data_IF_858904319410
#
_entry.id   IF_858904319410
#
_cell.length_a   1.000
_cell.length_b   1.000
_cell.length_c   1.000
_cell.angle_alpha   90.00
_cell.angle_beta   90.00
_cell.angle_gamma   90.00
#
_symmetry.space_group_name_H-M   'P 1'
#
loop_
_entity.id
_entity.type
_entity.pdbx_description
1 polymer ?
#
# COMPACT_ATOMS: atom_id res chain seq x y z
N UNK A 1 13.85 -11.39 -24.12
CA UNK A 1 13.76 -10.35 -23.16
C UNK A 1 13.67 -10.13 -21.93
N UNK A 2 12.34 -11.07 -21.89
CA UNK A 2 11.29 -11.24 -20.54
C UNK A 2 11.57 -11.91 -19.77
N UNK A 3 11.89 -13.04 -19.99
CA UNK A 3 12.92 -14.24 -19.19
C UNK A 3 13.76 -13.83 -18.71
N UNK A 4 14.67 -13.12 -19.21
CA UNK A 4 16.15 -12.69 -19.11
C UNK A 4 15.91 -11.83 -17.40
N UNK A 5 15.37 -10.90 -17.31
CA UNK A 5 15.12 -10.39 -16.15
C UNK A 5 14.97 -10.95 -14.99
N UNK A 6 14.18 -12.39 -15.09
CA UNK A 6 13.73 -12.97 -13.84
C UNK A 6 14.92 -14.39 -13.62
N UNK A 7 16.11 -14.70 -15.14
CA UNK A 7 16.63 -15.42 -15.09
C UNK A 7 18.09 -15.60 -14.96
N UNK A 8 18.39 -14.06 -15.77
CA UNK A 8 19.93 -14.02 -16.37
C UNK A 8 20.13 -13.40 -15.38
N UNK A 9 19.50 -11.67 -15.88
CA UNK A 9 20.30 -10.65 -15.61
C UNK A 9 20.96 -10.33 -14.11
N UNK A 10 21.87 -9.56 -13.86
CA UNK A 10 22.67 -9.45 -12.87
C UNK A 10 21.16 -9.20 -11.67
N UNK A 11 21.93 -9.33 -10.50
CA UNK A 11 20.95 -9.42 -9.70
C UNK A 11 20.00 -8.27 -9.18
N UNK A 12 21.48 -7.33 -8.75
CA UNK A 12 20.74 -5.75 -8.55
C UNK A 12 20.40 -5.26 -9.90
N UNK A 13 20.83 -5.63 -11.41
CA UNK A 13 20.30 -4.66 -12.40
C UNK A 13 18.43 -5.35 -12.26
N UNK A 14 18.42 -6.45 -11.89
CA UNK A 14 17.07 -6.92 -11.97
C UNK A 14 15.92 -6.49 -11.30
N UNK A 15 16.27 -6.53 -10.18
CA UNK A 15 15.83 -5.73 -8.42
C UNK A 15 15.19 -4.48 -9.04
N UNK A 16 16.32 -3.90 -8.97
CA UNK A 16 16.40 -2.33 -9.81
C UNK A 16 15.51 -2.00 -10.91
N UNK A 17 15.22 -2.95 -12.12
CA UNK A 17 14.80 -2.56 -12.76
C UNK A 17 13.12 -2.65 -12.65
N UNK A 18 12.50 -4.00 -11.68
CA UNK A 18 11.61 -3.90 -10.73
C UNK A 18 11.07 -2.87 -10.08
N UNK A 19 12.06 -2.53 -8.98
CA UNK A 19 11.61 -2.03 -8.05
C UNK A 19 11.76 -0.24 -8.39
N UNK A 20 12.17 -0.05 -8.95
CA UNK A 20 12.02 1.72 -9.22
C UNK A 20 11.15 1.74 -9.30
N UNK A 21 10.19 1.57 -10.77
CA UNK A 21 8.94 2.11 -11.25
C UNK A 21 7.98 2.08 -10.08
N UNK A 22 8.14 0.76 -9.22
CA UNK A 22 7.25 1.01 -8.26
C UNK A 22 7.33 1.94 -7.08
N UNK A 23 8.57 2.63 -6.73
CA UNK A 23 9.19 3.41 -6.13
C UNK A 23 8.08 5.13 -6.90
N UNK A 24 8.75 4.84 -7.65
CA UNK A 24 8.04 6.04 -8.52
C UNK A 24 6.59 6.56 -8.87
N UNK A 25 6.18 5.47 -8.84
CA UNK A 25 4.54 4.99 -8.75
C UNK A 25 3.91 5.81 -7.38
N UNK A 26 4.70 5.04 -6.38
CA UNK A 26 4.11 5.19 -5.06
C UNK A 26 4.54 6.96 -4.74
N UNK A 27 5.93 7.86 -4.40
CA UNK A 27 6.07 8.97 -4.87
C UNK A 27 5.14 9.67 -5.13
N UNK A 28 5.10 9.58 -6.53
CA UNK A 28 3.55 10.00 -7.34
C UNK A 28 2.08 10.23 -6.89
N UNK A 29 1.90 8.52 -6.21
CA UNK A 29 0.65 8.54 -5.43
C UNK A 29 0.09 9.83 -4.33
N UNK A 30 1.90 9.24 -3.27
CA UNK A 30 1.79 10.73 -2.29
C UNK A 30 1.30 11.95 -2.65
N UNK A 31 2.43 12.41 -4.36
CA UNK A 31 2.37 14.05 -4.66
C UNK A 31 0.71 14.07 -5.00
N UNK A 32 -0.19 13.81 -5.43
CA UNK A 32 -1.34 13.61 -5.89
C UNK A 32 -2.48 13.50 -4.91
N UNK A 33 -2.31 12.59 -3.72
CA UNK A 33 -2.91 13.07 -2.40
C UNK A 33 -2.52 14.13 -2.05
N UNK A 34 -1.85 14.66 -1.90
CA UNK A 34 -1.17 15.83 -1.37
C UNK A 34 -1.89 17.29 -2.04
N UNK A 35 -1.54 17.00 -3.18
CA UNK A 35 -2.59 18.20 -4.22
C UNK A 35 -3.92 17.98 -4.15
N UNK A 36 -4.30 16.64 -3.73
CA UNK A 36 -5.78 16.91 -3.61
C UNK A 36 -6.24 17.36 -2.99
N UNK A 37 -5.60 17.27 -1.51
CA UNK A 37 -5.74 18.07 -0.54
C UNK A 37 -5.65 19.06 -0.42
N UNK A 38 -4.50 19.98 -0.80
CA UNK A 38 -4.55 21.35 -1.22
C UNK A 38 -5.44 22.07 -2.11
N UNK A 39 -6.07 21.47 -3.34
CA UNK A 39 -7.25 22.04 -3.78
C UNK A 39 -8.85 21.96 -2.69
N UNK A 40 -8.80 20.71 -2.35
CA UNK A 40 -10.47 21.16 -1.11
C UNK A 40 -9.60 21.68 0.23
N UNK A 41 -8.61 21.67 0.43
CA UNK A 41 -8.47 23.07 1.60
C UNK A 41 -8.46 24.45 1.18
N UNK A 42 -8.19 24.73 -0.17
CA UNK A 42 -8.24 26.58 -0.60
C UNK A 42 -9.50 26.89 -0.93
N UNK A 43 -11.11 25.66 -1.10
CA UNK A 43 -12.06 25.95 -1.17
C UNK A 43 -12.59 26.99 0.24
N UNK A 44 -12.11 27.00 1.44
CA UNK A 44 -12.75 27.77 2.54
C UNK A 44 -12.97 27.64 3.63
N UNK A 45 -13.81 26.41 2.97
CA UNK A 45 -15.03 25.53 3.35
C UNK A 45 -14.50 24.25 4.74
N UNK A 46 -14.55 24.66 5.42
CA UNK A 46 -14.06 23.43 6.84
C UNK A 46 -14.98 22.36 6.82
N UNK A 47 -16.29 22.26 6.60
CA UNK A 47 -17.27 21.73 6.33
C UNK A 47 -16.89 20.36 5.10
N UNK A 48 -16.71 21.33 4.17
CA UNK A 48 -16.39 20.43 3.09
C UNK A 48 -15.36 19.53 3.40
N UNK A 49 -13.89 20.20 3.74
CA UNK A 49 -12.75 19.42 4.25
C UNK A 49 -12.97 18.32 4.88
N UNK A 50 -13.77 18.78 6.15
CA UNK A 50 -14.07 17.78 7.18
C UNK A 50 -14.98 16.36 6.22
N UNK A 51 -15.86 16.70 5.69
CA UNK A 51 -16.79 15.87 4.60
C UNK A 51 -15.82 14.89 4.15
N UNK A 52 -15.01 15.73 3.07
CA UNK A 52 -14.35 15.00 2.43
C UNK A 52 -13.22 13.69 2.85
N UNK A 53 -12.39 14.02 4.38
CA UNK A 53 -11.88 13.48 4.69
C UNK A 53 -12.41 12.10 5.25
N UNK A 54 -13.68 12.33 6.26
CA UNK A 54 -14.71 11.30 6.31
C UNK A 54 -15.07 9.93 5.48
N UNK A 55 -14.11 10.45 3.91
CA UNK A 55 -14.34 9.42 2.91
C UNK A 55 -13.28 8.91 2.97
N UNK A 56 -12.14 9.00 3.34
CA UNK A 56 -10.77 8.45 3.47
C UNK A 56 -10.36 6.74 3.76
N UNK A 57 -11.24 6.29 4.83
CA UNK A 57 -11.41 5.44 5.00
C UNK A 57 -12.27 4.18 3.83
N UNK A 58 -13.09 4.14 3.16
CA UNK A 58 -13.89 4.39 2.14
C UNK A 58 -12.40 3.85 0.95
N UNK A 59 -12.11 5.00 0.54
CA UNK A 59 -11.08 4.63 -0.29
C UNK A 59 -9.70 3.92 -0.05
N UNK A 60 -9.54 3.97 1.54
CA UNK A 60 -8.53 2.64 1.70
C UNK A 60 -9.21 1.00 1.50
N UNK A 61 -10.37 1.50 2.46
CA UNK A 61 -11.03 -0.57 1.63
C UNK A 61 -11.02 -0.55 0.41
N UNK A 62 -11.38 0.27 -0.29
CA UNK A 62 -11.19 -0.02 -1.96
C UNK A 62 -10.14 -0.63 -2.29
N UNK A 63 -8.90 0.25 -2.35
CA UNK A 63 -7.51 -0.01 -2.22
C UNK A 63 -7.10 -1.86 -1.15
N UNK A 64 -7.77 -1.60 -0.40
CA UNK A 64 -7.55 -3.25 0.16
C UNK A 64 -8.32 -4.37 -0.46
N UNK A 65 -9.67 -4.33 -1.30
CA UNK A 65 -9.94 -4.77 -1.90
C UNK A 65 -9.30 -5.34 -3.18
N UNK A 66 -8.61 -4.21 -3.83
CA UNK A 66 -8.28 -4.37 -4.90
C UNK A 66 -6.92 -4.88 -4.87
N UNK A 67 -6.20 -5.01 -3.57
CA UNK A 67 -5.21 -5.89 -3.33
C UNK A 67 -5.25 -7.25 -3.04
N UNK A 68 -6.62 -7.79 -2.35
CA UNK A 68 -6.64 -9.13 -2.71
C UNK A 68 -6.30 -10.08 -4.04
N UNK A 69 -6.48 -9.18 -5.60
CA UNK A 69 -6.72 -9.30 -6.43
C UNK A 69 -5.58 -9.36 -7.14
N UNK A 70 -4.82 -8.26 -7.04
CA UNK A 70 -3.58 -7.94 -7.58
C UNK A 70 -2.23 -8.16 -6.72
N UNK A 71 -2.29 -8.24 -5.48
CA UNK A 71 -0.80 -8.54 -4.34
C UNK A 71 -1.38 -10.45 -4.85
N UNK A 72 -2.57 -10.61 -4.18
CA UNK A 72 -2.55 -11.95 -4.14
C UNK A 72 -2.55 -13.07 -5.54
N UNK A 73 -3.05 -12.39 -6.69
CA UNK A 73 -3.09 -12.58 -8.20
C UNK A 73 -1.46 -12.54 -8.46
N UNK A 74 -1.35 -11.81 -8.09
CA UNK A 74 0.28 -11.66 -9.08
C UNK A 74 1.24 -12.50 -8.24
N UNK A 75 1.36 -12.98 -7.05
CA UNK A 75 1.52 -13.79 -6.08
C UNK A 75 1.80 -15.26 -6.51
N UNK A 76 0.55 -15.68 -7.16
CA UNK A 76 0.48 -17.18 -7.72
C UNK A 76 1.13 -16.66 -9.02
N UNK A 77 0.65 -15.99 -9.70
CA UNK A 77 0.73 -16.25 -11.15
C UNK A 77 2.21 -15.96 -11.36
N UNK A 78 3.21 -15.45 -10.57
CA UNK A 78 4.75 -15.66 -10.61
C UNK A 78 5.02 -16.86 -10.54
N UNK A 79 4.46 -17.62 -9.94
CA UNK A 79 4.84 -18.63 -9.22
C UNK A 79 4.66 -19.61 -10.11
N UNK A 80 3.78 -19.96 -10.93
CA UNK A 80 2.86 -20.09 -12.16
C UNK A 80 3.97 -20.06 -13.04
N UNK A 81 4.37 -18.71 -13.56
CA UNK A 81 5.46 -18.10 -15.10
C UNK A 81 6.79 -19.13 -14.55
N UNK A 82 7.12 -18.88 -13.32
CA UNK A 82 8.39 -19.98 -12.56
C UNK A 82 8.49 -21.58 -12.77
N UNK A 83 7.29 -21.59 -13.31
CA UNK A 83 6.86 -23.33 -12.97
C UNK A 83 6.47 -23.38 -14.62
N UNK A 84 6.76 -22.46 -15.84
CA UNK A 84 6.60 -22.44 -16.78
C UNK A 84 5.12 -22.88 -17.56
N UNK A 85 4.16 -22.63 -16.47
CA UNK A 85 2.86 -22.67 -16.82
C UNK A 85 2.45 -21.79 -16.86
N UNK A 86 2.30 -21.00 -18.23
CA UNK A 86 1.98 -19.73 -18.64
C UNK A 86 0.99 -19.61 -19.22
N UNK A 87 -0.01 -20.74 -19.26
CA UNK A 87 -1.02 -20.80 -19.56
C UNK A 87 -2.01 -21.27 -18.42
N UNK A 88 -1.26 -21.38 -17.35
CA UNK A 88 -2.57 -21.50 -16.22
C UNK A 88 -2.24 -19.51 -15.84
N UNK A 89 -1.05 -19.12 -15.41
CA UNK A 89 -0.89 -17.86 -15.34
C UNK A 89 -1.87 -16.59 -16.30
N UNK A 90 -2.29 -17.36 -17.43
CA UNK A 90 -2.45 -16.09 -18.39
C UNK A 90 -4.27 -16.29 -17.44
N UNK A 91 -4.78 -17.61 -17.46
CA UNK A 91 -6.40 -18.05 -16.99
C UNK A 91 -6.51 -17.33 -15.83
N UNK A 92 -5.60 -17.29 -14.74
CA UNK A 92 -6.29 -16.51 -13.48
C UNK A 92 -5.72 -15.01 -13.68
N UNK A 93 -5.01 -14.81 -14.64
CA UNK A 93 -5.06 -12.98 -15.00
C UNK A 93 -6.46 -12.95 -15.56
N UNK A 94 -7.14 -13.23 -16.01
CA UNK A 94 -8.89 -12.77 -16.13
C UNK A 94 -9.61 -13.26 -15.24
N UNK A 95 -9.17 -14.31 -14.57
CA UNK A 95 -9.88 -14.47 -13.43
C UNK A 95 -9.80 -13.02 -12.17
N UNK A 96 -8.83 -12.55 -11.85
CA UNK A 96 -8.44 -11.58 -10.97
C UNK A 96 -8.95 -10.36 -11.92
N UNK A 97 -8.78 -9.95 -12.85
CA UNK A 97 -9.53 -9.07 -13.41
C UNK A 97 -10.97 -8.88 -12.89
N UNK A 98 -11.69 -10.13 -13.67
CA UNK A 98 -13.45 -10.27 -13.90
C UNK A 98 -13.48 -10.12 -11.95
N UNK A 99 -12.84 -10.50 -11.16
CA UNK A 99 -13.10 -11.06 -10.10
C UNK A 99 -13.30 -9.66 -9.22
N UNK A 100 -12.05 -8.73 -9.43
CA UNK A 100 -11.93 -7.07 -9.24
C UNK A 100 -13.26 -6.68 -9.58
N UNK A 101 -13.42 -6.99 -10.77
CA UNK A 101 -14.82 -5.87 -11.40
C UNK A 101 -16.30 -6.29 -10.95
N UNK A 102 -16.33 -7.57 -10.14
CA UNK A 102 -17.33 -7.84 -9.73
C UNK A 102 -17.43 -7.39 -8.05
N UNK A 103 -16.29 -7.70 -7.34
CA UNK A 103 -16.17 -6.96 -6.44
C UNK A 103 -16.42 -5.71 -6.06
N UNK A 104 -16.16 -5.12 -7.04
CA UNK A 104 -16.32 -3.30 -7.41
C UNK A 104 -17.90 -3.21 -7.45
N UNK A 105 -18.67 -3.97 -8.15
CA UNK A 105 -19.61 -3.91 -8.44
C UNK A 105 -20.52 -3.99 -7.12
N UNK A 106 -20.29 -5.25 -6.50
CA UNK A 106 -20.43 -6.22 -5.01
C UNK A 106 -20.51 -4.34 -3.87
N UNK A 107 -19.37 -4.76 -3.73
CA UNK A 107 -19.26 -3.06 -2.75
C UNK A 107 -19.93 -2.10 -3.08
N UNK A 108 -19.97 -1.10 -4.83
CA UNK A 108 -20.88 -0.24 -4.68
C UNK A 108 -22.15 -0.45 -4.83
N UNK A 109 -23.02 -1.95 -4.91
CA UNK A 109 -24.46 -1.83 -4.44
C UNK A 109 -24.59 -2.03 -2.99
N UNK A 110 -23.77 -2.78 -1.97
CA UNK A 110 -23.60 -2.77 -0.73
C UNK A 110 -23.28 -1.50 -0.15
N UNK A 111 -22.70 -0.74 -0.48
CA UNK A 111 -22.19 0.64 -0.05
C UNK A 111 -23.19 1.61 -0.07
N UNK A 112 -23.83 1.25 -1.11
CA UNK A 112 -24.82 2.52 -1.96
C UNK A 112 -26.20 2.04 -1.39
N UNK A 113 -26.17 0.97 -0.78
CA UNK A 113 -27.85 0.31 0.24
C UNK A 113 -27.45 0.70 1.34
N UNK A 114 -26.35 0.62 1.90
CA UNK A 114 -26.12 1.28 3.36
C UNK A 114 -25.24 2.77 3.50
N UNK A 115 -25.81 3.46 2.59
CA UNK A 115 -24.83 4.79 2.70
C UNK A 115 -25.15 5.82 3.95
N UNK A 116 -26.57 5.39 4.51
CA UNK A 116 -26.51 6.49 5.44
C UNK A 116 -25.96 5.72 6.74
N UNK A 117 -26.42 4.39 7.26
CA UNK A 117 -25.24 3.97 8.22
C UNK A 117 -24.05 4.32 8.31
N UNK A 118 -23.48 3.71 7.17
CA UNK A 118 -21.68 3.57 6.89
C UNK A 118 -21.54 4.98 7.32
N UNK A 119 -22.25 6.47 6.73
CA UNK A 119 -21.84 7.84 6.90
C UNK A 119 -21.86 8.48 8.38
N UNK A 120 -22.89 7.66 8.92
CA UNK A 120 -22.87 7.80 10.73
C UNK A 120 -22.23 7.05 11.30
N UNK A 121 -21.56 5.92 11.32
CA UNK A 121 -20.72 5.16 11.53
C UNK A 121 -19.06 6.11 11.38
N UNK A 122 -19.20 6.67 10.04
CA UNK A 122 -17.57 7.45 9.90
C UNK A 122 -18.10 8.71 10.98
N UNK A 123 -18.86 9.17 11.09
CA UNK A 123 -18.67 10.17 12.29
C UNK A 123 -19.38 11.92 11.26
N UNK A 124 -20.55 11.52 10.45
CA UNK A 124 -20.68 12.28 9.50
C UNK A 124 -21.72 13.19 10.05
N UNK A 125 -21.74 14.41 10.93
CA UNK A 125 -22.50 15.20 11.87
C UNK A 125 -23.55 16.00 10.38
N UNK A 126 -24.32 16.78 11.12
CA UNK A 126 -25.21 17.95 10.20
C UNK A 126 -24.84 18.77 9.35
N UNK A 127 -23.21 19.31 9.33
CA UNK A 127 -23.08 20.36 8.74
C UNK A 127 -21.90 19.58 8.03
N UNK A 128 -21.48 19.06 8.59
CA UNK A 128 -20.68 17.78 6.98
C UNK A 128 -20.94 17.16 5.98
N UNK A 129 -22.55 16.30 6.66
CA UNK A 129 -23.17 15.32 5.76
C UNK A 129 -23.73 15.36 4.33
N UNK A 130 -23.75 16.59 4.19
CA UNK A 130 -23.69 16.71 2.91
C UNK A 130 -22.35 16.83 2.10
N UNK A 131 -21.40 17.38 2.42
CA UNK A 131 -20.39 17.28 1.44
C UNK A 131 -19.46 15.72 1.56
N UNK A 132 -19.82 14.53 3.13
CA UNK A 132 -19.15 13.59 2.73
C UNK A 132 -19.75 12.74 2.21
N UNK A 133 -21.93 12.79 2.04
CA UNK A 133 -22.58 11.85 1.16
C UNK A 133 -22.47 11.89 -0.43
N UNK A 134 -21.78 13.82 -0.91
CA UNK A 134 -21.61 14.15 -2.47
C UNK A 134 -20.34 13.28 -2.62
N UNK A 135 -19.11 13.08 -1.70
CA UNK A 135 -17.38 12.64 -2.05
C UNK A 135 -17.90 10.77 -2.39
N UNK A 136 -18.58 10.74 -1.12
CA UNK A 136 -19.10 9.10 -0.64
C UNK A 136 -19.82 8.63 -2.51
N UNK A 137 -20.75 8.87 -2.37
CA UNK A 137 -21.71 8.70 -3.73
C UNK A 137 -20.71 8.42 -5.05
N UNK A 138 -19.85 9.51 -5.74
CA UNK A 138 -19.25 9.76 -6.35
C UNK A 138 -18.05 8.58 -6.33
N UNK A 139 -17.39 8.24 -4.88
CA UNK A 139 -15.83 7.88 -4.98
C UNK A 139 -16.82 6.33 -4.83
N UNK A 140 -18.14 5.48 -4.53
CA UNK A 140 -18.25 4.52 -4.17
C UNK A 140 -18.98 4.24 -5.49
N UNK A 141 -19.84 4.57 -6.57
CA UNK A 141 -19.91 5.09 -8.13
C UNK A 141 -18.50 4.62 -8.48
N UNK A 142 -17.45 5.08 -8.44
CA UNK A 142 -16.57 4.87 -8.76
C UNK A 142 -15.41 3.24 -8.12
N UNK A 143 -15.94 2.36 -7.36
CA UNK A 143 -15.11 1.69 -6.51
C UNK A 143 -15.10 0.29 -7.37
N UNK A 144 -15.61 0.31 -8.86
CA UNK A 144 -15.06 -0.69 -9.40
C UNK A 144 -14.03 -0.48 -10.58
N UNK A 145 -14.13 0.67 -10.86
CA UNK A 145 -12.68 1.13 -11.52
C UNK A 145 -11.60 1.57 -10.70
N UNK A 146 -11.51 2.02 -8.81
CA UNK A 146 -10.39 1.68 -8.34
C UNK A 146 -10.10 0.41 -8.10
N UNK A 147 -11.16 -0.44 -7.69
CA UNK A 147 -10.37 -1.96 -7.04
C UNK A 147 -9.74 -2.74 -8.73
N UNK A 148 -10.39 -2.52 -9.79
CA UNK A 148 -10.28 -3.05 -11.06
C UNK A 148 -8.29 -2.58 -11.24
N UNK A 149 -8.08 -1.09 -11.08
CA UNK A 149 -6.65 -0.73 -11.36
C UNK A 149 -5.63 -1.06 -10.99
N UNK A 150 -5.48 -1.53 -9.51
CA UNK A 150 -4.65 -2.13 -8.66
C UNK A 150 -4.52 -3.97 -9.53
N UNK A 151 -5.55 -4.24 -9.73
CA UNK A 151 -5.01 -5.61 -10.46
C UNK A 151 -4.14 -5.45 -11.38
N UNK A 152 -4.29 -4.82 -13.11
CA UNK A 152 -3.85 -5.32 -13.94
C UNK A 152 -2.62 -4.90 -13.09
N UNK A 153 -2.14 -2.95 -12.57
CA UNK A 153 -0.77 -2.83 -12.25
C UNK A 153 0.03 -3.65 -11.72
N UNK A 154 0.00 -4.68 -10.74
CA UNK A 154 0.82 -5.73 -10.28
C UNK A 154 0.82 -6.60 -11.02
N UNK A 155 0.02 -7.36 -11.96
CA UNK A 155 -0.07 -7.88 -12.66
C UNK A 155 0.85 -8.06 -13.76
N UNK A 156 1.04 -7.16 -14.61
CA UNK A 156 1.71 -6.24 -15.22
C UNK A 156 3.51 -6.56 -14.94
N UNK A 157 3.71 -6.66 -13.44
CA UNK A 157 5.41 -6.70 -12.72
C UNK A 157 5.34 -8.26 -13.10
N UNK A 158 4.39 -9.36 -12.90
CA UNK A 158 5.08 -10.71 -13.16
C UNK A 158 5.33 -10.80 -14.47
N UNK A 159 5.21 -10.24 -15.64
CA UNK A 159 5.83 -10.64 -17.05
C UNK A 159 6.74 -9.40 -17.03
N UNK A 160 6.99 -8.62 -16.10
CA UNK A 160 8.68 -8.22 -16.24
C UNK A 160 7.94 -6.43 -17.02
N UNK A 161 6.90 -6.16 -16.71
CA UNK A 161 6.66 -4.65 -17.21
C UNK A 161 6.14 -3.49 -16.02
N UNK A 162 7.15 -3.96 -15.33
CA UNK A 162 7.27 -2.96 -14.06
C UNK A 162 7.04 -1.44 -14.96
N UNK A 163 7.91 -1.40 -15.72
CA UNK A 163 7.81 0.71 -16.27
C UNK A 163 6.43 0.65 -16.85
N UNK A 164 5.67 -0.27 -17.72
CA UNK A 164 4.14 0.20 -17.82
C UNK A 164 3.07 0.27 -16.91
N UNK A 165 3.57 -0.51 -15.50
CA UNK A 165 2.75 -0.34 -14.58
C UNK A 165 2.73 0.82 -13.63
N UNK A 166 4.02 1.41 -13.90
CA UNK A 166 4.45 2.84 -13.53
C UNK A 166 3.72 3.87 -14.20
N UNK A 167 3.90 3.46 -15.78
CA UNK A 167 3.03 4.76 -16.84
C UNK A 167 1.58 4.81 -16.50
N UNK A 168 0.96 3.39 -16.13
CA UNK A 168 -0.57 3.75 -15.96
C UNK A 168 -0.79 4.20 -14.87
N UNK A 169 -0.31 4.13 -13.49
CA UNK A 169 -0.75 4.69 -12.35
C UNK A 169 -0.45 6.39 -12.25
N UNK A 170 0.89 6.33 -13.15
CA UNK A 170 1.27 7.56 -13.36
C UNK A 170 0.29 8.57 -14.09
N UNK A 171 -0.24 8.35 -15.08
CA UNK A 171 -0.90 8.68 -15.90
C UNK A 171 -2.66 8.98 -15.84
N UNK A 172 -3.20 7.91 -14.55
CA UNK A 172 -4.22 8.68 -13.53
C UNK A 172 -4.03 9.21 -12.40
N UNK A 173 -2.93 9.37 -11.79
CA UNK A 173 -2.32 10.19 -10.97
C UNK A 173 -2.41 11.52 -11.73
N UNK A 174 -1.73 12.13 -12.36
CA UNK A 174 -1.32 12.90 -13.30
C UNK A 174 -2.85 13.94 -13.81
N UNK A 175 -3.72 12.79 -14.37
CA UNK A 175 -5.47 13.33 -14.47
C UNK A 175 -6.25 13.70 -13.56
N UNK A 176 -5.68 13.03 -12.76
CA UNK A 176 -6.46 13.42 -11.23
C UNK A 176 -5.96 15.33 -10.71
N UNK A 177 -4.32 15.33 -10.58
CA UNK A 177 -3.96 16.18 -10.39
C UNK A 177 -4.25 17.88 -11.24
N UNK A 178 -4.88 17.32 -12.69
CA UNK A 178 -5.28 18.21 -13.64
C UNK A 178 -6.65 18.50 -13.14
N UNK A 179 -7.51 18.06 -13.32
CA UNK A 179 -8.95 17.62 -12.82
C UNK A 179 -9.35 18.27 -11.41
N UNK A 180 -9.00 18.43 -10.71
CA UNK A 180 -8.71 18.84 -9.17
C UNK A 180 -9.26 20.05 -9.17
N UNK A 181 -8.32 21.27 -9.78
CA UNK A 181 -8.98 22.51 -9.72
C UNK A 181 -9.87 22.81 -10.76
N UNK A 182 -9.80 21.83 -11.74
CA UNK A 182 -11.49 21.95 -12.91
C UNK A 182 -12.53 21.77 -12.02
N UNK A 183 -12.78 20.61 -11.10
CA UNK A 183 -13.61 19.94 -10.58
C UNK A 183 -14.28 20.64 -9.04
N UNK A 184 -13.67 20.76 -8.63
CA UNK A 184 -13.75 21.54 -7.56
C UNK A 184 -13.23 22.95 -7.54
N UNK A 185 -13.08 23.98 -8.07
CA UNK A 185 -12.95 25.22 -8.05
C UNK A 185 -13.34 25.67 -9.45
N UNK A 186 -12.96 25.09 -10.70
CA UNK A 186 -13.64 25.93 -12.05
C UNK A 186 -15.44 25.72 -12.10
N UNK A 187 -15.58 24.88 -11.75
CA UNK A 187 -16.72 24.08 -11.99
C UNK A 187 -17.61 24.02 -10.38
N UNK A 188 -17.04 24.35 -9.43
CA UNK A 188 -17.71 24.64 -8.48
C UNK A 188 -18.12 23.23 -7.84
N UNK A 189 -17.95 21.75 -7.87
CA UNK A 189 -18.61 20.91 -7.79
C UNK A 189 -18.01 20.42 -6.14
N UNK A 190 -17.16 21.27 -5.77
CA UNK A 190 -16.25 20.67 -4.48
C UNK A 190 -15.92 19.47 -3.60
N UNK A 191 -16.58 18.49 -2.82
CA UNK A 191 -16.31 17.27 -2.42
C UNK A 191 -16.79 16.55 -3.78
N UNK A 192 -17.93 16.99 -4.78
CA UNK A 192 -18.05 15.52 -5.59
C UNK A 192 -17.19 15.84 -6.87
N UNK A 193 -16.62 17.15 -7.05
CA UNK A 193 -15.28 17.60 -7.97
C UNK A 193 -14.27 16.67 -7.34
N UNK A 194 -13.91 16.38 -6.24
CA UNK A 194 -12.49 15.37 -5.77
C UNK A 194 -12.83 14.18 -6.07
N UNK A 195 -13.89 13.30 -5.52
CA UNK A 195 -14.22 12.28 -5.60
C UNK A 195 -14.31 11.74 -7.72
N UNK A 196 -15.08 12.70 -8.17
CA UNK A 196 -15.00 12.24 -9.67
C UNK A 196 -13.50 12.58 -10.40
N UNK A 197 -13.02 13.83 -10.20
CA UNK A 197 -11.32 13.36 -10.28
C UNK A 197 -10.65 12.41 -10.36
N UNK A 198 -11.04 11.87 -9.17
CA UNK A 198 -10.11 10.63 -8.76
C UNK A 198 -11.21 9.20 -9.45
N UNK A 199 -11.78 8.73 -9.77
CA UNK A 199 -12.53 8.26 -10.26
C UNK A 199 -12.40 8.23 -11.68
N UNK A 200 -11.76 9.29 -12.66
CA UNK A 200 -11.54 9.13 -13.89
C UNK A 200 -10.50 9.22 -14.11
N UNK A 201 -9.22 9.67 -12.85
CA UNK A 201 -7.69 9.03 -12.99
C UNK A 201 -7.78 7.79 -13.01
N UNK A 202 -8.12 7.12 -12.19
CA UNK A 202 -8.21 5.74 -11.96
C UNK A 202 -9.42 4.80 -13.54
N UNK A 203 -10.11 5.65 -14.36
CA UNK A 203 -10.60 5.42 -15.31
C UNK A 203 -9.88 5.60 -16.82
N UNK A 204 -8.96 6.42 -16.59
CA UNK A 204 -7.83 6.46 -17.50
C UNK A 204 -6.35 5.36 -17.35
N UNK A 205 -6.45 4.92 -16.02
CA UNK A 205 -5.52 3.79 -15.93
C UNK A 205 -5.67 2.63 -16.58
N UNK A 206 -7.15 1.93 -15.97
CA UNK A 206 -7.91 1.03 -16.18
C UNK A 206 -7.66 0.97 -18.02
N UNK A 207 -7.70 2.07 -18.61
CA UNK A 207 -8.04 2.14 -20.16
C UNK A 207 -6.69 1.23 -20.82
N UNK A 208 -5.63 2.01 -20.30
CA UNK A 208 -4.38 2.14 -20.39
C UNK A 208 -4.25 1.06 -19.97
N UNK A 209 -3.88 0.04 -19.52
CA UNK A 209 -3.74 -0.97 -18.67
C UNK A 209 -4.75 -2.12 -19.19
N UNK A 210 -5.93 -2.06 -19.65
CA UNK A 210 -6.66 -2.74 -20.56
C UNK A 210 -5.89 -3.21 -22.27
N UNK A 211 -5.27 -1.70 -22.47
CA UNK A 211 -4.69 -1.34 -23.91
C UNK A 211 -3.64 -2.16 -24.23
N UNK A 212 -2.81 -1.99 -22.87
CA UNK A 212 -1.33 -2.13 -22.62
C UNK A 212 -1.54 -4.19 -22.86
N UNK A 213 -2.53 -4.79 -22.04
CA UNK A 213 -2.66 -6.46 -22.21
C UNK A 213 -3.21 -6.54 -22.90
N UNK A 214 -3.81 -5.88 -24.04
CA UNK A 214 -4.32 -6.61 -25.25
C UNK A 214 -3.56 -6.86 -26.31
N UNK A 215 -2.59 -5.59 -26.03
CA UNK A 215 -1.89 -5.40 -27.26
C UNK A 215 -0.18 -5.88 -27.35
N UNK A 216 0.09 -5.78 -25.69
CA UNK A 216 1.62 -5.93 -25.59
C UNK A 216 2.03 -7.24 -24.48
N UNK A 217 1.20 -7.75 -23.95
CA UNK A 217 1.35 -8.68 -23.13
C UNK A 217 0.90 -10.11 -24.00
N UNK A 218 1.84 -11.13 -23.80
CA UNK A 218 1.83 -12.43 -24.16
C UNK A 218 1.48 -13.13 -23.47
N UNK A 219 1.60 -13.09 -22.43
CA UNK A 219 1.24 -14.33 -21.39
C UNK A 219 -0.07 -13.63 -20.01
N UNK A 220 -0.44 -12.38 -20.53
CA UNK A 220 -1.61 -12.15 -19.14
C UNK A 220 -2.43 -11.64 -20.21
N UNK A 221 -4.13 -11.67 -20.06
CA UNK A 221 -5.15 -11.47 -20.57
C UNK A 221 -6.07 -11.02 -19.95
N UNK A 222 -7.47 -10.09 -20.49
CA UNK A 222 -7.98 -9.59 -19.97
C UNK A 222 -9.67 -10.17 -21.11
N UNK A 223 -9.09 -11.13 -21.85
CA UNK A 223 -10.64 -11.76 -22.92
C UNK A 223 -11.25 -12.69 -22.08
N UNK A 224 -12.43 -12.66 -21.39
CA UNK A 224 -13.32 -13.52 -21.26
C UNK A 224 -13.50 -15.33 -21.17
N UNK A 225 -12.87 -15.33 -22.51
CA UNK A 225 -12.86 -16.64 -23.03
C UNK A 225 -11.39 -17.41 -22.29
N UNK A 226 -11.97 -18.04 -21.63
CA UNK A 226 -10.97 -18.73 -20.08
C UNK A 226 -10.85 -18.46 -18.82
N UNK A 227 -12.63 -17.94 -18.44
CA UNK A 227 -12.39 -17.55 -17.35
C UNK A 227 -13.10 -19.17 -16.08
N UNK A 228 -11.87 -19.73 -16.19
CA UNK A 228 -12.40 -20.40 -14.74
C UNK A 228 -11.06 -20.81 -14.14
N UNK A 229 -11.48 -20.96 -12.60
CA UNK A 229 -10.87 -21.15 -11.73
C UNK A 229 -11.15 -22.26 -10.74
N UNK A 230 -9.74 -23.11 -10.31
CA UNK A 230 -9.64 -24.08 -9.32
C UNK A 230 -9.73 -23.55 -8.30
N UNK A 231 -10.77 -24.36 -7.25
CA UNK A 231 -10.82 -24.06 -5.74
C UNK A 231 -9.25 -23.98 -5.14
N UNK A 232 -8.14 -24.59 -5.09
CA UNK A 232 -7.53 -24.68 -4.53
C UNK A 232 -6.44 -23.13 -4.96
N UNK A 233 -6.65 -22.51 -6.22
CA UNK A 233 -5.60 -21.33 -6.75
C UNK A 233 -6.99 -20.18 -6.29
N UNK A 234 -7.61 -19.93 -6.19
CA UNK A 234 -8.92 -19.06 -5.32
C UNK A 234 -8.87 -19.42 -4.27
N UNK A 235 -8.77 -20.22 -3.56
CA UNK A 235 -7.94 -20.49 -1.61
C UNK A 235 -6.27 -19.96 -1.52
N UNK A 236 -5.89 -19.86 -2.60
CA UNK A 236 -3.93 -19.15 -2.38
C UNK A 236 -4.44 -17.33 -2.86
N UNK A 237 -4.99 -17.07 -4.03
CA UNK A 237 -5.25 -16.03 -3.87
C UNK A 237 -5.73 -15.21 -2.75
N UNK A 238 -7.06 -15.14 -2.56
CA UNK A 238 -7.56 -14.95 -1.13
C UNK A 238 -6.57 -15.05 0.42
N UNK A 239 -6.06 -16.04 0.61
CA UNK A 239 -5.19 -16.78 1.79
C UNK A 239 -3.67 -15.81 1.17
N UNK A 240 -3.47 -14.85 0.23
CA UNK A 240 -2.14 -13.92 0.21
C UNK A 240 -3.09 -12.47 0.39
N UNK A 241 -4.26 -12.58 -0.88
CA UNK A 241 -4.43 -11.35 -0.84
C UNK A 241 -5.19 -10.85 0.65
N UNK A 242 -6.17 -11.49 1.43
CA UNK A 242 -6.86 -10.86 2.71
C UNK A 242 -5.66 -10.49 3.43
N UNK A 243 -4.73 -11.07 3.98
CA UNK A 243 -3.40 -10.66 4.58
C UNK A 243 -2.94 -9.42 4.29
N UNK A 244 -2.63 -9.47 3.44
CA UNK A 244 -1.81 -7.95 2.40
C UNK A 244 -3.04 -6.69 2.33
N UNK A 245 -4.37 -7.07 2.49
CA UNK A 245 -5.62 -6.26 2.45
C UNK A 245 -5.38 -5.73 4.27
N UNK A 246 -5.49 -6.66 5.19
CA UNK A 246 -5.18 -6.31 6.40
C UNK A 246 -4.61 -5.35 6.68
N UNK A 247 -3.45 -5.50 6.44
CA UNK A 247 -1.86 -4.73 6.72
C UNK A 247 -2.21 -3.02 6.66
N UNK A 248 -3.18 -2.39 5.47
CA UNK A 248 -3.63 -1.02 6.10
C UNK A 248 -4.64 -1.01 6.78
N UNK A 249 -5.46 -1.78 7.46
CA UNK A 249 -6.39 -1.82 8.35
C UNK A 249 -5.85 -1.47 9.54
N UNK A 250 -5.13 -2.53 9.60
CA UNK A 250 -4.49 -1.93 11.13
C UNK A 250 -3.19 -0.99 11.50
N UNK A 251 -3.14 -0.79 9.61
CA UNK A 251 -2.22 0.95 10.10
C UNK A 251 -2.88 2.01 10.90
N UNK A 252 -4.03 1.63 9.95
CA UNK A 252 -4.88 3.08 10.49
C UNK A 252 -5.73 2.87 11.95
N UNK A 253 -5.69 1.70 12.11
CA UNK A 253 -6.15 0.89 13.66
C UNK A 253 -4.96 1.73 14.81
N UNK A 254 -3.31 1.35 14.54
CA UNK A 254 -2.01 1.70 15.01
C UNK A 254 -1.59 3.61 15.17
N UNK A 255 -2.77 3.89 14.19
CA UNK A 255 -2.84 5.52 14.30
C UNK A 255 -3.78 5.91 15.17
N UNK A 256 -5.09 5.32 15.01
CA UNK A 256 -6.27 5.55 16.02
C UNK A 256 -5.55 5.61 17.56
N UNK A 257 -5.02 4.59 17.32
CA UNK A 257 -4.68 4.02 19.00
C UNK A 257 -3.53 4.85 19.57
N UNK A 258 -2.69 5.39 18.49
CA UNK A 258 -1.64 6.17 19.18
C UNK A 258 -2.33 7.49 19.52
N UNK A 259 -2.80 8.10 18.64
CA UNK A 259 -3.70 9.57 18.43
C UNK A 259 -4.06 9.59 19.90
N UNK A 260 -5.33 8.71 20.44
CA UNK A 260 -6.16 8.51 21.61
C UNK A 260 -4.68 8.15 22.97
N UNK A 261 -3.92 7.43 22.74
CA UNK A 261 -2.61 7.58 23.90
C UNK A 261 -2.20 9.03 24.25
N UNK A 262 -1.59 10.05 23.28
CA UNK A 262 -1.55 11.29 23.02
C UNK A 262 -2.23 12.25 23.58
N UNK A 263 -3.28 11.87 23.40
CA UNK A 263 -4.31 12.99 23.98
C UNK A 263 -4.40 13.51 25.41
N UNK A 264 -4.32 13.04 26.80
CA UNK A 264 -3.59 13.18 27.95
C UNK A 264 -2.41 13.97 28.10
N UNK A 265 -2.26 14.22 27.27
CA UNK A 265 -0.73 14.69 27.26
C UNK A 265 -0.53 16.32 26.53
N UNK A 266 -1.76 16.05 25.56
CA UNK A 266 -2.19 17.90 24.81
C UNK A 266 -2.42 17.75 23.70
N UNK A 267 -3.07 18.50 22.90
CA UNK A 267 -3.81 18.26 21.11
C UNK A 267 -2.22 18.79 20.75
N UNK A 268 -1.31 19.53 21.27
CA UNK A 268 -0.31 20.04 20.37
C UNK A 268 0.85 18.85 19.89
N UNK A 269 0.54 17.92 21.19
CA UNK A 269 1.68 16.57 20.81
C UNK A 269 0.85 15.80 19.88
N UNK A 270 -0.44 15.35 19.76
CA UNK A 270 -1.23 14.74 18.54
C UNK A 270 -1.11 15.39 17.40
N UNK A 271 -1.02 16.80 17.54
CA UNK A 271 -0.78 17.52 15.83
C UNK A 271 0.54 17.35 15.48
N UNK A 272 1.55 17.74 16.25
CA UNK A 272 3.17 16.76 15.80
C UNK A 272 3.11 15.69 15.43
N UNK A 273 2.57 14.52 16.31
CA UNK A 273 2.45 13.15 15.57
C UNK A 273 1.94 12.99 14.26
N UNK A 274 0.79 13.43 14.35
CA UNK A 274 0.38 13.79 12.78
C UNK A 274 1.16 13.79 11.79
N UNK A 275 1.63 15.16 11.72
CA UNK A 275 2.94 15.78 10.86
C UNK A 275 3.99 14.67 10.95
N UNK A 276 4.50 14.19 12.23
CA UNK A 276 5.22 12.95 12.41
C UNK A 276 5.22 11.79 11.16
N UNK A 277 3.77 11.90 11.99
CA UNK A 277 3.65 10.42 10.65
C UNK A 277 3.59 10.37 9.08
N UNK A 278 3.40 11.90 8.70
CA UNK A 278 3.55 12.09 7.16
C UNK A 278 4.75 12.09 6.88
N UNK A 279 5.79 12.79 7.58
CA UNK A 279 6.93 12.67 7.10
C UNK A 279 7.71 10.95 7.62
N UNK A 280 7.09 10.55 8.16
CA UNK A 280 7.23 8.70 8.43
C UNK A 280 6.91 8.05 7.29
N UNK A 281 5.92 8.38 6.58
CA UNK A 281 5.01 7.61 5.62
C UNK A 281 6.01 7.86 4.54
N UNK A 282 6.55 8.87 4.21
CA UNK A 282 7.25 8.68 2.93
C UNK A 282 8.33 7.89 2.81
N UNK A 283 9.09 8.32 4.30
CA UNK A 283 10.09 7.01 4.47
C UNK A 283 9.58 5.22 4.25
N UNK A 284 8.68 4.81 4.80
CA UNK A 284 8.37 3.67 4.61
C UNK A 284 7.42 3.43 3.52
N UNK A 285 6.96 4.46 2.57
CA UNK A 285 6.54 4.45 1.37
C UNK A 285 7.45 3.69 0.07
N UNK A 286 8.75 4.12 0.38
CA UNK A 286 9.86 4.00 -0.57
C UNK A 286 10.40 2.83 -0.33
N UNK A 287 10.55 2.33 0.75
CA UNK A 287 10.56 0.86 1.24
C UNK A 287 9.67 -0.32 0.92
N UNK A 288 8.54 -0.24 1.27
CA UNK A 288 7.80 -0.72 0.28
C UNK A 288 7.70 -0.75 -1.06
N UNK A 289 7.66 0.19 -1.79
CA UNK A 289 8.18 0.46 -3.16
C UNK A 289 9.47 -0.48 -3.53
N UNK A 290 10.33 -0.58 -2.71
CA UNK A 290 11.56 -1.32 -3.39
C UNK A 290 10.95 -2.74 -3.11
N UNK A 291 10.52 -3.08 -1.38
CA UNK A 291 10.16 -4.28 -1.33
C UNK A 291 9.15 -5.00 -2.18
N UNK A 292 8.20 -4.25 -2.67
CA UNK A 292 6.90 -5.13 -3.48
C UNK A 292 7.26 -5.16 -4.90
N UNK A 293 8.17 -4.42 -4.96
CA UNK A 293 8.80 -4.37 -6.45
C UNK A 293 9.85 -5.41 -6.64
N UNK A 294 10.12 -5.87 -5.90
CA UNK A 294 11.11 -7.06 -5.78
C UNK A 294 10.31 -8.49 -5.88
N UNK A 295 9.08 -8.02 -5.17
CA UNK A 295 7.84 -9.70 -5.26
C UNK A 295 7.68 -10.16 -5.96
N UNK A 296 8.01 -9.86 -7.67
CA UNK A 296 7.54 -10.67 -9.07
C UNK A 296 9.03 -11.79 -8.95
N UNK A 297 10.21 -11.46 -8.61
CA UNK A 297 11.59 -11.55 -8.57
C UNK A 297 11.31 -13.11 -7.94
N UNK A 298 11.26 -12.74 -6.65
CA UNK A 298 11.09 -13.96 -5.43
C UNK A 298 9.75 -14.80 -6.10
N UNK A 299 9.04 -14.68 -6.20
CA UNK A 299 7.37 -15.75 -6.58
C UNK A 299 8.23 -15.85 -8.12
N UNK A 300 8.96 -15.58 -9.11
CA UNK A 300 8.93 -16.05 -10.13
C UNK A 300 10.17 -17.03 -10.13
N UNK A 301 11.77 -16.96 -9.08
CA UNK A 301 12.58 -17.55 -8.64
C UNK A 301 11.99 -18.85 -7.68
N UNK A 302 11.30 -18.93 -6.56
CA UNK A 302 11.05 -19.61 -6.16
C UNK A 302 9.89 -20.99 -6.62
N UNK A 303 8.98 -20.47 -7.75
CA UNK A 303 8.14 -21.49 -8.62
C UNK A 303 8.86 -22.08 -9.32
N UNK A 304 10.26 -21.43 -9.91
CA UNK A 304 11.15 -22.18 -11.00
C UNK A 304 12.15 -23.55 -10.32
N UNK A 305 12.22 -22.90 -8.76
CA UNK A 305 12.67 -23.71 -8.22
C UNK A 305 14.12 -23.54 -7.91
N UNK A 306 14.66 -22.29 -8.31
CA UNK A 306 16.37 -21.94 -8.65
C UNK A 306 16.28 -21.06 -7.39
N UNK A 307 16.72 -22.15 -6.36
CA UNK A 307 17.43 -21.57 -5.25
C UNK A 307 18.73 -20.79 -4.93
N UNK A 308 19.49 -20.93 -6.14
CA UNK A 308 20.66 -20.47 -5.97
C UNK A 308 20.15 -19.19 -6.18
N UNK A 309 19.78 -18.73 -7.48
CA UNK A 309 19.24 -17.58 -7.37
C UNK A 309 18.35 -16.62 -6.43
N UNK A 310 17.69 -17.28 -5.77
CA UNK A 310 16.22 -16.88 -4.99
C UNK A 310 17.29 -16.44 -3.67
N UNK A 311 18.38 -17.43 -3.20
CA UNK A 311 19.12 -16.73 -1.99
C UNK A 311 20.15 -15.59 -2.50
N UNK A 312 20.56 -15.49 -3.81
CA UNK A 312 21.29 -14.58 -4.29
C UNK A 312 20.60 -13.01 -3.97
N UNK A 313 19.00 -12.94 -4.65
CA UNK A 313 18.20 -12.22 -4.77
C UNK A 313 17.88 -11.62 -3.45
N UNK A 314 17.39 -12.75 -2.61
CA UNK A 314 16.70 -12.34 -0.88
C UNK A 314 18.03 -11.88 -0.14
N UNK A 315 19.78 -12.17 -0.05
CA UNK A 315 20.65 -11.41 0.41
C UNK A 315 20.46 -10.02 -0.17
N UNK A 316 20.22 -10.13 -1.59
CA UNK A 316 20.66 -8.62 -2.11
C UNK A 316 19.70 -7.77 -1.75
N UNK A 317 18.32 -8.43 -1.18
CA UNK A 317 17.02 -7.37 -0.80
C UNK A 317 17.29 -7.02 0.36
N UNK A 318 17.30 -7.77 1.09
CA UNK A 318 17.73 -7.79 2.70
C UNK A 318 19.00 -7.06 3.24
N UNK A 319 20.30 -6.61 2.09
CA UNK A 319 21.70 -6.01 2.44
C UNK A 319 20.84 -4.27 1.78
N UNK A 320 19.83 -4.41 0.84
CA UNK A 320 20.02 -3.21 0.03
C UNK A 320 18.86 -2.48 1.13
N UNK A 321 17.78 -3.04 1.71
CA UNK A 321 16.46 -2.71 2.25
C UNK A 321 17.09 -2.09 3.55
N UNK A 322 18.04 -3.39 4.22
CA UNK A 322 17.99 -2.65 5.60
C UNK A 322 19.61 -1.19 5.57
N UNK A 323 20.15 -1.14 4.12
CA UNK A 323 21.15 -0.09 4.13
C UNK A 323 20.04 0.59 3.79
N UNK A 324 19.48 0.70 3.25
CA UNK A 324 18.28 2.07 2.76
C UNK A 324 17.61 2.77 3.73
N UNK A 325 17.31 1.49 4.73
CA UNK A 325 16.39 1.85 5.55
C UNK A 325 17.49 2.93 6.95
N UNK A 326 18.16 2.45 7.01
CA UNK A 326 19.38 2.98 7.99
C UNK A 326 19.74 4.72 7.18
N UNK A 327 19.74 4.63 5.97
CA UNK A 327 20.06 5.89 5.29
C UNK A 327 19.07 6.64 5.65
N UNK A 328 17.68 5.93 5.08
CA UNK A 328 16.60 7.35 5.61
C UNK A 328 16.49 7.88 7.14
N UNK A 329 16.84 6.83 8.10
CA UNK A 329 16.99 6.70 9.32
C UNK A 329 18.23 7.98 9.52
N UNK A 330 19.01 7.79 8.86
CA UNK A 330 20.20 8.96 9.16
C UNK A 330 19.64 10.45 8.88
N UNK A 331 19.21 10.50 6.92
CA UNK A 331 18.98 11.88 6.42
C UNK A 331 17.80 12.04 7.28
N UNK A 332 16.50 11.18 7.77
CA UNK A 332 15.62 11.91 7.95
C UNK A 332 15.71 12.62 9.78
N UNK A 333 16.51 12.11 10.04
CA UNK A 333 16.95 12.61 11.28
C UNK A 333 17.60 13.74 11.63
N UNK A 334 18.30 14.11 10.87
CA UNK A 334 19.66 15.52 10.50
C UNK A 334 18.37 16.31 9.86
N UNK A 335 17.13 15.91 9.24
CA UNK A 335 16.67 16.73 8.10
C UNK A 335 15.58 17.25 9.08
N UNK A 336 15.22 16.44 10.47
CA UNK A 336 14.15 16.58 11.14
C UNK A 336 12.99 17.86 10.96
N UNK A 337 13.97 18.91 11.46
CA UNK A 337 13.39 19.84 11.82
C UNK A 337 12.87 20.59 10.30
N UNK A 338 13.85 21.06 9.43
CA UNK A 338 13.14 21.14 8.16
C UNK A 338 11.98 20.65 7.48
N UNK A 339 12.27 18.95 7.46
CA UNK A 339 10.99 18.53 7.31
C UNK A 339 9.59 18.91 7.74
N UNK A 340 9.83 18.94 9.06
CA UNK A 340 8.37 19.37 10.02
C UNK A 340 7.81 20.48 9.17
N UNK A 341 8.65 21.90 9.30
CA UNK A 341 8.38 22.94 8.89
C UNK A 341 7.83 22.97 7.44
N UNK A 342 8.13 22.28 6.56
CA UNK A 342 7.33 21.84 5.55
C UNK A 342 5.73 22.30 5.98
N UNK A 343 5.67 21.13 6.69
CA UNK A 343 3.90 20.73 7.12
C UNK A 343 3.50 21.83 7.63
N UNK A 344 4.07 22.54 9.08
CA UNK A 344 4.00 23.41 10.32
C UNK A 344 5.06 24.80 10.40
N UNK A 345 4.85 25.47 10.46
CA UNK A 345 5.58 26.59 10.88
C UNK A 345 5.56 26.75 11.89
N UNK A 346 4.61 26.82 13.02
CA UNK A 346 4.68 26.81 14.35
C UNK A 346 5.77 26.06 15.09
N UNK A 347 6.92 26.87 16.18
CA UNK A 347 7.94 26.60 16.51
C UNK A 347 7.61 25.19 17.94
N UNK A 348 6.36 25.80 18.68
CA UNK A 348 5.80 24.82 19.70
C UNK A 348 5.69 23.46 18.96
N UNK A 349 5.10 23.28 17.49
CA UNK A 349 4.76 21.97 17.02
C UNK A 349 5.92 20.93 16.58
N UNK A 350 7.00 22.08 15.97
CA UNK A 350 8.76 21.52 15.43
C UNK A 350 9.46 21.55 16.52
N UNK A 351 9.46 21.90 17.71
CA UNK A 351 10.37 21.82 18.74
C UNK A 351 9.33 20.29 19.27
N UNK A 352 8.56 20.08 19.72
CA UNK A 352 7.51 18.35 20.12
C UNK A 352 8.14 17.84 18.65
N UNK A 353 7.59 17.91 17.48
CA UNK A 353 8.02 16.80 16.25
C UNK A 353 9.30 16.58 15.86
N UNK A 354 10.35 17.15 16.16
CA UNK A 354 11.64 16.84 15.78
C UNK A 354 12.57 15.45 16.39
N UNK A 355 12.17 15.39 18.54
CA UNK A 355 12.70 14.04 18.67
C UNK A 355 11.56 13.02 18.68
N UNK A 356 10.05 13.33 18.26
CA UNK A 356 9.13 12.35 18.17
C UNK A 356 9.62 11.57 16.35
N UNK A 357 9.70 12.45 15.59
CA UNK A 357 10.62 11.95 14.26
C UNK A 357 12.00 10.95 14.70
N UNK A 358 12.43 11.49 15.07
CA UNK A 358 13.67 10.40 15.35
C UNK A 358 13.53 9.26 16.09
N UNK A 359 12.77 9.51 16.89
CA UNK A 359 12.24 7.75 17.43
C UNK A 359 11.08 7.31 17.05
N UNK A 360 10.64 7.88 15.90
CA UNK A 360 9.81 7.01 15.01
C UNK A 360 10.63 5.79 14.22
N UNK A 361 11.72 7.22 13.57
CA UNK A 361 12.73 6.03 12.35
C UNK A 361 13.93 5.29 13.21
N UNK A 362 13.78 5.24 14.43
CA UNK A 362 14.65 3.95 14.69
C UNK A 362 13.73 2.75 14.64
N UNK A 363 12.91 2.07 14.18
CA UNK A 363 12.33 1.19 13.54
C UNK A 363 12.65 1.07 12.35
N UNK A 364 13.32 1.94 11.42
CA UNK A 364 13.44 1.67 9.91
C UNK A 364 13.84 0.39 9.29
N UNK A 365 15.07 0.28 9.82
CA UNK A 365 15.64 -0.92 9.87
C UNK A 365 14.99 -2.32 9.81
N UNK A 366 14.58 -2.07 11.16
CA UNK A 366 13.10 -3.30 11.90
C UNK A 366 12.23 -3.53 10.49
N UNK A 367 11.73 -2.40 10.30
CA UNK A 367 10.54 -2.42 8.40
C UNK A 367 10.95 -3.23 7.94
N UNK A 368 12.31 -3.01 7.31
CA UNK A 368 12.82 -3.21 6.10
C UNK A 368 12.84 -4.81 6.17
N UNK A 369 13.53 -5.25 7.21
CA UNK A 369 13.36 -6.62 7.12
C UNK A 369 11.97 -7.06 7.38
N UNK A 370 11.11 -6.71 8.01
CA UNK A 370 10.00 -7.25 8.53
C UNK A 370 9.08 -6.93 6.55
N UNK A 371 9.19 -5.96 5.94
CA UNK A 371 8.45 -5.89 4.71
C UNK A 371 9.68 -6.97 3.34
N UNK A 372 10.63 -6.87 3.76
CA UNK A 372 11.10 -7.89 3.09
C UNK A 372 10.31 -9.64 2.95
N UNK A 373 10.63 -10.15 4.45
CA UNK A 373 9.98 -11.00 4.69
C UNK A 373 8.56 -11.13 4.53
N UNK A 374 8.13 -10.21 4.41
CA UNK A 374 6.41 -10.16 4.53
C UNK A 374 6.03 -10.73 2.90
N UNK A 375 7.17 -9.72 1.86
CA UNK A 375 7.16 -10.04 0.40
C UNK A 375 7.73 -11.35 -0.06
N UNK A 376 8.37 -11.51 1.08
CA UNK A 376 9.01 -13.39 0.64
C UNK A 376 7.98 -14.16 0.84
N UNK A 377 7.24 -14.28 1.59
CA UNK A 377 6.13 -15.16 2.23
C UNK A 377 5.03 -14.72 1.24
N UNK A 378 4.45 -13.98 1.29
CA UNK A 378 3.30 -14.01 -0.05
C UNK A 378 4.34 -14.50 -1.29
N UNK A 379 5.40 -14.27 -1.62
CA UNK A 379 5.75 -14.43 -2.94
C UNK A 379 5.85 -16.45 -2.80
N UNK A 380 6.03 -16.81 -1.36
CA UNK A 380 6.21 -18.05 -1.69
C UNK A 380 5.07 -19.03 -1.51
N UNK A 381 3.68 -18.20 -1.12
CA UNK A 381 2.72 -18.77 -1.23
C UNK A 381 2.43 -19.01 0.30
N UNK A 382 3.25 -18.96 0.99
CA UNK A 382 3.05 -19.17 3.05
C UNK A 382 2.09 -18.37 3.51
N UNK A 383 0.88 -18.39 3.12
CA UNK A 383 -0.57 -16.88 3.54
C UNK A 383 -0.28 -17.06 5.19
N UNK A 384 -0.37 -18.41 6.11
CA UNK A 384 0.06 -18.29 7.49
C UNK A 384 1.21 -17.09 8.06
N UNK A 385 2.61 -17.31 7.42
CA UNK A 385 3.22 -16.29 7.79
C UNK A 385 3.06 -15.50 7.02
N UNK A 386 2.75 -15.12 6.67
CA UNK A 386 2.31 -13.86 5.79
C UNK A 386 1.47 -12.96 6.91
N UNK A 387 0.23 -13.09 7.13
CA UNK A 387 -0.81 -13.15 7.90
C UNK A 387 -0.11 -12.82 9.02
N UNK A 388 0.54 -13.57 10.04
CA UNK A 388 1.47 -13.16 11.32
C UNK A 388 1.98 -12.21 11.21
N UNK A 389 2.71 -12.02 10.10
CA UNK A 389 3.55 -10.35 9.94
C UNK A 389 2.56 -9.46 9.96
N UNK A 390 1.73 -9.66 8.79
CA UNK A 390 0.73 -8.69 8.55
C UNK A 390 -0.05 -7.83 9.94
N UNK A 391 -0.25 -8.85 10.63
CA UNK A 391 -0.99 -8.51 11.79
C UNK A 391 -0.48 -8.07 12.98
N UNK A 392 0.53 -8.54 13.02
CA UNK A 392 1.48 -8.26 14.67
C UNK A 392 2.42 -6.85 14.61
N UNK A 393 2.68 -6.17 13.32
CA UNK A 393 3.81 -5.09 13.15
C UNK A 393 2.79 -3.98 13.71
N UNK A 394 1.55 -3.45 13.15
CA UNK A 394 1.00 -2.68 13.60
C UNK A 394 -0.60 -2.90 14.57
N UNK A 395 -0.96 -4.15 14.29
CA UNK A 395 -2.11 -4.81 14.97
C UNK A 395 -1.35 -5.00 16.61
N UNK A 396 -1.39 -6.24 16.24
CA UNK A 396 -1.06 -7.14 18.07
C UNK A 396 -0.40 -6.65 18.79
N UNK A 397 1.02 -6.98 18.12
CA UNK A 397 2.25 -6.45 18.91
C UNK A 397 2.50 -5.29 19.21
N UNK A 398 2.38 -4.03 18.18
CA UNK A 398 1.83 -2.88 18.43
C UNK A 398 0.77 -1.96 19.92
N UNK A 399 -0.20 -2.96 19.69
CA UNK A 399 -1.34 -2.23 21.17
C UNK A 399 -0.90 -3.03 21.65
N UNK A 400 -0.06 -3.84 22.43
CA UNK A 400 0.54 -4.90 23.27
C UNK A 400 1.42 -3.62 23.66
N UNK A 401 2.74 -3.48 23.00
CA UNK A 401 3.85 -2.71 23.39
C UNK A 401 3.12 -1.54 23.68
N UNK A 402 2.45 -0.48 23.19
CA UNK A 402 2.03 0.35 22.93
C UNK A 402 1.41 0.64 24.91
N UNK A 403 -0.12 -0.66 25.03
CA UNK A 403 -0.47 -0.49 26.36
C UNK A 403 0.62 -0.58 27.70
N UNK A 404 1.73 -1.67 27.37
CA UNK A 404 2.75 -1.67 28.44
C UNK A 404 3.71 -0.66 28.52
N UNK A 405 4.03 0.09 27.54
CA UNK A 405 5.16 0.97 27.38
C UNK A 405 4.48 2.68 27.79
N UNK A 406 3.11 2.92 27.13
CA UNK A 406 2.69 3.86 27.81
C UNK A 406 2.33 3.95 29.59
N UNK A 407 1.90 2.76 30.09
CA UNK A 407 1.69 3.01 31.02
C UNK A 407 2.94 2.64 32.20
N UNK A 408 4.18 2.03 31.92
CA UNK A 408 5.68 2.09 32.24
C UNK A 408 6.46 2.98 32.10
N UNK A 409 6.33 3.88 31.20
CA UNK A 409 7.34 4.86 30.35
C UNK A 409 6.73 6.03 29.94
N UNK A 410 5.17 5.82 30.25
CA UNK A 410 4.87 7.14 30.05
C UNK A 410 4.61 7.35 28.16
N UNK A 411 4.65 8.94 28.32
CA UNK A 411 5.02 9.78 27.44
C UNK A 411 5.98 9.26 26.34
N UNK A 412 7.16 8.67 26.73
CA UNK A 412 8.49 8.66 26.31
C UNK A 412 8.22 6.78 25.50
N UNK A 413 7.13 6.07 26.34
CA UNK A 413 6.79 4.42 25.89
C UNK A 413 5.94 4.80 24.79
N UNK A 414 5.15 5.84 24.59
CA UNK A 414 4.03 6.48 23.74
C UNK A 414 5.26 6.56 22.00
N UNK A 415 6.38 7.23 22.05
CA UNK A 415 6.86 7.54 21.36
C UNK A 415 7.54 6.12 20.84
N UNK A 416 8.25 5.60 21.59
CA UNK A 416 9.10 4.62 21.46
C UNK A 416 8.45 2.92 21.11
N UNK A 417 7.25 3.20 21.22
CA UNK A 417 6.38 1.88 20.83
C UNK A 417 6.39 1.48 19.82
N UNK A 418 6.12 2.46 18.83
CA UNK A 418 6.50 1.51 16.86
C UNK A 418 8.05 1.15 16.62
N UNK A 419 8.76 1.65 17.45
CA UNK A 419 10.45 1.19 16.95
C UNK A 419 10.46 -0.03 17.49
N UNK A 420 9.63 -0.35 19.14
CA UNK A 420 9.57 -1.74 19.82
C UNK A 420 9.25 -2.82 18.83
N UNK A 421 7.90 -2.31 18.77
CA UNK A 421 6.67 -3.64 17.82
C UNK A 421 7.48 -3.58 16.59
N UNK A 422 8.28 -2.89 15.49
CA UNK A 422 9.02 -2.92 14.58
C UNK A 422 9.98 -4.24 15.04
N UNK A 423 11.31 -3.70 15.96
CA UNK A 423 12.35 -4.87 16.92
C UNK A 423 11.60 -6.23 16.61
N UNK A 424 10.65 -6.02 17.65
CA UNK A 424 9.78 -7.10 17.89
C UNK A 424 9.70 -8.40 16.56
N UNK A 425 8.59 -7.37 15.62
CA UNK A 425 8.27 -8.15 14.77
C UNK A 425 9.05 -8.75 13.80
N UNK A 426 10.50 -8.28 13.66
CA UNK A 426 11.87 -8.21 12.88
C UNK A 426 12.14 -9.38 13.63
N UNK A 427 12.37 -9.60 14.67
CA UNK A 427 12.74 -10.81 15.54
C UNK A 427 11.80 -12.30 14.67
N UNK A 428 10.34 -12.20 14.93
CA UNK A 428 9.61 -12.79 14.31
C UNK A 428 9.62 -12.95 13.04
N UNK A 429 9.53 -12.02 12.45
CA UNK A 429 9.93 -12.39 11.30
C UNK A 429 11.47 -13.27 10.73
N UNK A 430 12.49 -12.86 11.07
CA UNK A 430 13.82 -13.74 11.54
C UNK A 430 13.27 -15.16 11.85
N UNK A 431 12.39 -15.53 12.69
CA UNK A 431 12.28 -16.71 13.30
C UNK A 431 11.61 -17.46 12.27
N UNK A 432 10.63 -17.17 11.80
CA UNK A 432 9.60 -17.65 11.06
C UNK A 432 10.37 -17.92 9.42
N UNK A 433 10.89 -16.98 9.53
CA UNK A 433 12.09 -17.18 7.87
C UNK A 433 12.54 -18.55 8.04
N UNK A 434 13.70 -18.12 9.01
CA UNK A 434 14.79 -19.34 9.71
C UNK A 434 13.76 -20.71 9.58
N UNK A 435 12.74 -21.19 10.02
CA UNK A 435 11.85 -22.25 10.17
C UNK A 435 10.82 -22.65 9.15
N UNK A 436 11.22 -21.85 8.10
CA UNK A 436 10.46 -22.24 6.92
C UNK A 436 11.37 -21.57 5.18
N UNK A 437 10.86 -20.84 5.14
CA UNK A 437 12.13 -20.17 3.54
C UNK A 437 13.52 -20.90 3.35
N UNK A 438 14.10 -20.61 4.96
CA UNK A 438 15.91 -20.65 5.11
C UNK A 438 15.63 -22.92 4.96
N UNK A 439 15.11 -23.14 5.83
CA UNK A 439 14.90 -24.75 5.74
C UNK A 439 14.78 -25.08 4.11
N UNK A 440 13.73 -24.83 3.57
CA UNK A 440 13.62 -25.22 1.95
C UNK A 440 15.13 -24.62 0.93
N UNK A 441 15.39 -23.70 1.59
CA UNK A 441 16.82 -23.57 0.51
C UNK A 441 18.34 -24.51 1.08
N UNK A 442 17.77 -24.97 2.30
CA UNK A 442 19.12 -25.58 2.41
C UNK A 442 18.58 -27.09 1.77
N UNK A 443 17.68 -27.73 2.23
CA UNK A 443 17.06 -28.70 1.28
C UNK A 443 17.16 -28.93 -0.35
#
# INVERSE_FOLDING_TARGET
MENEIFEKAPVPKAFFTMALPVVFSMVISLVYNMVDTYFISRTGNTNLVAGVSLGAPIFTLMIALGDIFGLGGSSVISRLFGEKKDADGKRLSVFCFYGAILCGIVITALMLLFRHPILGLLGADTDTYTYASQYYTWLVLGAPFIIVALTPSNLLRTEGFAKASMIGTILGSVVNIILDPIFISVLGFGAAGAAIATVIGNICSDIFFVWFLLTRSKRLSVSPSGFYIHKAELLQIFAIGIPASITNLMQSLGIALTNRSLLPFGNDRVAAMGIVMKVNMIAVLILVGFAFGGQPLIGYNYGAKNRRRLKEILSFAYKFECGLGLLLTILLSLAARPMIRIFMKDNTIVSLGVPMLRMQLLGMVFVAIVLVTTCTFQSAGMARNAFLLSISRQGVIFAIVLAIASHTIGYQGILLSQAISDLLTAVLAIALYRTSVAKELHT
#
